data_IF_213919616365
#
_entry.id   IF_213919616365
#
_cell.length_a   1.000
_cell.length_b   1.000
_cell.length_c   1.000
_cell.angle_alpha   90.00
_cell.angle_beta   90.00
_cell.angle_gamma   90.00
#
_symmetry.space_group_name_H-M   'P 1'
#
loop_
_entity.id
_entity.type
_entity.pdbx_description
1 polymer ?
#
# COMPACT_ATOMS: atom_id res chain seq x y z
N UNK A 1 18.62 -4.48 -18.55
CA UNK A 1 19.47 -6.09 -18.76
C UNK A 1 19.40 -6.62 -17.34
N UNK A 2 18.51 -8.14 -17.13
CA UNK A 2 18.11 -8.81 -15.65
C UNK A 2 20.04 -8.64 -15.00
N UNK A 3 20.13 -8.82 -13.61
CA UNK A 3 20.82 -8.62 -12.91
C UNK A 3 20.82 -10.07 -12.50
N UNK A 4 22.21 -10.79 -12.96
CA UNK A 4 21.91 -12.04 -12.40
C UNK A 4 23.31 -12.15 -11.32
N UNK A 5 23.10 -12.61 -10.03
CA UNK A 5 24.49 -13.64 -9.68
C UNK A 5 25.32 -14.49 -9.68
N UNK A 6 25.97 -14.68 -8.73
CA UNK A 6 26.78 -15.84 -8.35
C UNK A 6 26.30 -17.25 -9.30
N UNK A 7 24.56 -17.26 -8.83
CA UNK A 7 22.96 -18.36 -8.98
C UNK A 7 22.43 -17.67 -9.81
N UNK A 8 22.23 -18.32 -10.78
CA UNK A 8 20.97 -17.89 -11.40
C UNK A 8 19.80 -18.77 -10.80
N UNK A 9 18.77 -17.61 -10.14
CA UNK A 9 17.78 -18.39 -9.24
C UNK A 9 16.57 -18.90 -10.52
N UNK A 10 16.22 -17.96 -11.21
CA UNK A 10 15.16 -18.52 -12.10
C UNK A 10 15.29 -18.30 -13.95
N UNK A 11 15.67 -19.77 -13.90
CA UNK A 11 16.48 -20.52 -14.55
C UNK A 11 15.23 -20.39 -15.82
N UNK A 12 16.01 -20.07 -17.28
CA UNK A 12 14.80 -20.06 -18.33
C UNK A 12 13.59 -19.11 -18.28
N UNK A 13 13.63 -18.31 -17.72
CA UNK A 13 12.67 -16.99 -17.56
C UNK A 13 13.87 -15.78 -17.87
N UNK A 14 13.48 -15.21 -18.94
CA UNK A 14 13.78 -13.66 -19.44
C UNK A 14 12.93 -12.73 -18.63
N UNK A 15 13.67 -11.49 -19.51
CA UNK A 15 12.60 -10.31 -18.77
C UNK A 15 11.58 -9.99 -19.39
N UNK A 16 10.51 -9.83 -18.82
CA UNK A 16 9.16 -9.42 -18.99
C UNK A 16 9.08 -8.38 -19.66
N UNK A 17 8.31 -8.34 -20.76
CA UNK A 17 8.20 -7.21 -21.74
C UNK A 17 7.02 -6.82 -21.97
N UNK A 18 6.30 -5.76 -22.40
CA UNK A 18 4.97 -6.13 -23.20
C UNK A 18 5.02 -6.61 -24.43
N UNK A 19 3.90 -7.15 -25.03
CA UNK A 19 4.05 -7.56 -26.21
C UNK A 19 2.91 -7.49 -26.41
N UNK A 20 1.21 -6.82 -26.06
CA UNK A 20 0.24 -6.64 -25.94
C UNK A 20 -0.75 -7.51 -25.76
N UNK A 21 -1.97 -7.25 -25.87
CA UNK A 21 -2.99 -8.39 -25.84
C UNK A 21 -3.32 -9.16 -26.57
N UNK A 22 -2.50 -9.40 -27.39
CA UNK A 22 -3.15 -11.03 -28.55
C UNK A 22 -1.94 -11.54 -28.22
N UNK A 23 -0.41 -11.19 -27.19
CA UNK A 23 0.53 -12.26 -26.85
C UNK A 23 -0.29 -13.48 -26.37
N UNK A 24 0.48 -14.57 -26.71
CA UNK A 24 0.40 -16.15 -25.79
C UNK A 24 1.65 -16.49 -24.96
N UNK A 25 2.44 -15.24 -24.76
CA UNK A 25 3.70 -15.74 -24.24
C UNK A 25 2.86 -15.65 -22.74
N UNK A 26 3.16 -15.81 -21.68
CA UNK A 26 2.61 -15.75 -20.40
C UNK A 26 3.54 -15.30 -19.52
N UNK A 27 4.66 -14.91 -19.95
CA UNK A 27 5.99 -14.37 -19.41
C UNK A 27 6.10 -12.63 -20.36
N UNK A 28 5.02 -12.45 -20.40
CA UNK A 28 4.93 -10.72 -20.94
C UNK A 28 3.33 -10.18 -20.77
N UNK A 29 3.72 -8.94 -20.35
CA UNK A 29 2.63 -7.99 -20.12
C UNK A 29 1.84 -7.74 -21.56
N UNK A 30 0.24 -7.99 -21.03
CA UNK A 30 -0.84 -7.54 -21.94
C UNK A 30 -1.18 -5.68 -22.50
N UNK A 31 -1.07 -5.79 -21.21
CA UNK A 31 -1.98 -4.11 -20.80
C UNK A 31 -0.52 -2.93 -19.81
N UNK A 32 0.46 -3.73 -19.34
CA UNK A 32 1.61 -3.18 -19.24
C UNK A 32 2.44 -2.73 -20.08
N UNK A 33 2.28 -1.50 -20.43
CA UNK A 33 3.70 -1.14 -21.29
C UNK A 33 3.98 0.40 -20.32
N UNK A 34 5.58 0.11 -20.16
CA UNK A 34 5.74 1.00 -18.96
C UNK A 34 5.71 2.50 -19.67
N UNK A 35 5.68 2.89 -21.03
CA UNK A 35 6.23 3.32 -22.01
C UNK A 35 4.78 4.27 -22.22
N UNK A 36 3.49 3.54 -22.17
CA UNK A 36 2.23 3.93 -22.93
C UNK A 36 2.02 5.12 -21.86
N UNK A 37 1.83 6.57 -22.42
CA UNK A 37 1.08 7.86 -21.65
C UNK A 37 -0.26 7.94 -21.41
N UNK A 38 -0.34 7.51 -20.22
CA UNK A 38 -1.57 8.54 -20.34
C UNK A 38 -2.34 8.94 -19.08
N UNK A 39 -3.22 9.91 -19.49
CA UNK A 39 -3.25 11.14 -18.90
C UNK A 39 -2.14 12.02 -18.25
N UNK A 40 -1.54 12.29 -19.26
CA UNK A 40 -0.07 12.95 -18.98
C UNK A 40 1.06 12.51 -18.68
N UNK A 41 1.11 11.33 -18.11
CA UNK A 41 1.92 10.54 -17.46
C UNK A 41 2.82 9.05 -18.22
N UNK A 42 3.43 8.60 -17.84
CA UNK A 42 3.51 7.40 -18.48
C UNK A 42 2.90 6.06 -17.26
N UNK A 43 2.48 5.08 -18.05
CA UNK A 43 2.34 4.21 -16.46
C UNK A 43 3.22 3.59 -15.78
N UNK A 44 4.61 4.00 -15.98
CA UNK A 44 5.42 3.48 -15.08
C UNK A 44 5.78 4.58 -14.39
N UNK A 45 5.30 6.23 -14.00
CA UNK A 45 5.10 7.00 -13.97
C UNK A 45 4.01 7.20 -13.10
N UNK A 46 3.29 6.34 -13.40
CA UNK A 46 1.81 6.61 -12.50
C UNK A 46 2.06 5.39 -11.34
N UNK A 47 2.82 4.32 -11.89
CA UNK A 47 1.94 3.36 -10.70
C UNK A 47 4.10 3.23 -9.55
N UNK A 48 4.46 3.47 -10.70
CA UNK A 48 6.49 3.23 -9.55
C UNK A 48 5.83 1.79 -9.54
N UNK A 49 5.94 0.85 -9.78
CA UNK A 49 5.20 -0.42 -9.16
C UNK A 49 6.60 -0.82 -8.18
N UNK A 50 6.50 -1.83 -7.00
CA UNK A 50 7.13 -2.25 -6.27
C UNK A 50 7.11 -3.41 -5.49
N UNK A 51 8.15 -4.45 -5.38
CA UNK A 51 7.92 -5.64 -4.93
C UNK A 51 7.86 -5.47 -3.37
N UNK A 52 6.51 -6.52 -2.69
CA UNK A 52 6.53 -6.70 -1.55
C UNK A 52 7.91 -7.72 -0.84
N UNK A 53 9.12 -7.14 -0.60
CA UNK A 53 10.50 -8.27 -0.29
C UNK A 53 9.97 -9.56 0.97
N UNK A 54 8.61 -9.24 1.56
CA UNK A 54 8.45 -10.23 2.81
C UNK A 54 7.46 -11.25 2.26
N UNK A 55 6.53 -10.84 1.28
CA UNK A 55 5.80 -11.62 0.74
C UNK A 55 6.40 -12.66 -0.86
N UNK A 56 6.69 -12.01 -1.51
CA UNK A 56 7.79 -12.43 -2.51
C UNK A 56 9.08 -13.43 -2.18
N UNK A 57 10.06 -13.18 -1.43
CA UNK A 57 11.07 -13.83 -0.76
C UNK A 57 11.00 -14.08 0.29
N UNK A 58 10.25 -14.20 1.53
CA UNK A 58 10.25 -14.70 2.89
C UNK A 58 9.30 -15.40 3.27
N UNK A 59 7.68 -14.97 2.13
CA UNK A 59 6.96 -15.84 2.18
C UNK A 59 7.16 -17.96 2.05
N UNK A 60 6.36 -18.62 3.35
CA UNK A 60 6.42 -19.69 3.20
C UNK A 60 5.10 -20.57 2.68
N UNK A 61 4.69 -19.57 2.15
CA UNK A 61 3.18 -20.02 1.86
C UNK A 61 1.80 -21.17 3.19
N UNK A 62 2.40 -20.13 3.99
CA UNK A 62 1.68 -20.77 5.26
C UNK A 62 0.31 -19.85 5.11
N UNK A 63 -0.54 -20.99 6.25
CA UNK A 63 -2.12 -20.23 6.70
C UNK A 63 -2.42 -20.54 7.82
N UNK A 64 -3.46 -20.21 7.70
CA UNK A 64 -3.85 -20.61 9.97
C UNK A 64 -3.98 -21.84 10.19
N UNK A 65 -4.39 -22.19 9.28
CA UNK A 65 -4.44 -24.22 9.28
C UNK A 65 -3.22 -24.91 8.66
N UNK A 66 -2.46 -24.53 8.12
CA UNK A 66 -1.15 -25.53 7.51
C UNK A 66 0.34 -25.03 7.33
N UNK A 67 1.25 -25.82 7.88
CA UNK A 67 2.76 -25.57 7.44
C UNK A 67 2.43 -25.03 6.11
N UNK A 68 3.63 -24.40 5.94
CA UNK A 68 4.44 -23.59 4.57
C UNK A 68 4.39 -25.14 3.05
N UNK A 69 4.03 -24.56 1.83
CA UNK A 69 4.27 -25.18 1.19
C UNK A 69 5.79 -24.82 0.08
N UNK A 70 5.96 -23.16 0.17
CA UNK A 70 6.97 -22.92 -0.37
C UNK A 70 8.50 -23.24 -0.31
N UNK A 71 9.11 -24.28 -0.94
CA UNK A 71 10.86 -23.97 -0.72
C UNK A 71 11.95 -23.21 -1.75
N UNK A 72 12.54 -22.27 -1.15
CA UNK A 72 12.87 -21.43 -1.77
C UNK A 72 14.19 -21.74 -2.27
N UNK A 73 15.05 -21.73 -3.42
CA UNK A 73 16.18 -22.19 -2.99
C UNK A 73 17.46 -21.15 -2.54
N UNK A 74 16.89 -20.33 -2.53
CA UNK A 74 17.98 -19.19 -1.47
C UNK A 74 17.68 -18.86 -0.09
N UNK A 75 17.23 -20.54 0.34
CA UNK A 75 17.18 -20.35 2.18
C UNK A 75 17.27 -21.97 2.14
N UNK A 76 18.72 -22.06 1.84
CA UNK A 76 19.26 -22.95 1.89
C UNK A 76 20.85 -22.82 2.90
N UNK A 77 21.30 -21.87 3.16
CA UNK A 77 22.42 -21.54 4.09
C UNK A 77 21.95 -21.39 5.46
N UNK A 78 22.69 -22.43 6.21
CA UNK A 78 21.82 -22.03 7.70
C UNK A 78 23.35 -20.62 8.41
N UNK A 79 24.08 -20.39 7.83
CA UNK A 79 24.77 -18.80 8.01
C UNK A 79 23.64 -17.57 7.75
N UNK A 80 23.09 -16.68 8.54
CA UNK A 80 22.63 -16.09 8.29
C UNK A 80 22.78 -14.93 7.61
N UNK A 81 23.94 -14.56 7.48
CA UNK A 81 24.62 -13.23 6.33
C UNK A 81 24.58 -13.97 4.81
N UNK A 82 25.14 -15.74 4.84
CA UNK A 82 24.98 -15.99 3.28
C UNK A 82 23.36 -16.41 3.06
N UNK A 83 22.52 -16.05 3.40
CA UNK A 83 21.05 -16.71 3.32
C UNK A 83 20.48 -15.52 3.15
N UNK A 84 21.15 -14.32 4.07
CA UNK A 84 20.41 -12.93 3.38
C UNK A 84 21.14 -12.77 2.11
N UNK A 85 22.15 -12.67 1.63
CA UNK A 85 22.85 -12.72 0.17
C UNK A 85 22.23 -13.46 -0.70
N UNK A 86 22.24 -14.51 -0.46
CA UNK A 86 21.55 -15.40 -1.27
C UNK A 86 19.87 -14.71 -1.84
N UNK A 87 19.21 -14.64 -0.48
CA UNK A 87 17.83 -14.26 -0.98
C UNK A 87 18.34 -12.87 -1.58
N UNK A 88 19.04 -11.80 -1.45
CA UNK A 88 18.97 -10.40 -1.75
C UNK A 88 19.00 -10.46 -3.53
N UNK A 89 20.37 -11.26 -3.99
CA UNK A 89 20.32 -11.68 -5.16
C UNK A 89 19.63 -12.65 -6.12
N UNK A 90 18.69 -13.32 -5.14
CA UNK A 90 17.28 -14.20 -5.95
C UNK A 90 16.39 -12.46 -6.36
N UNK A 91 15.97 -11.96 -5.19
CA UNK A 91 15.23 -10.82 -5.26
C UNK A 91 15.58 -9.28 -6.14
N UNK A 92 17.00 -9.25 -6.44
CA UNK A 92 17.22 -8.55 -7.05
C UNK A 92 17.00 -9.18 -9.21
N UNK A 93 17.28 -10.44 -8.73
CA UNK A 93 16.91 -10.77 -10.08
C UNK A 93 15.59 -11.02 -11.12
N UNK A 94 15.14 -11.18 -9.66
CA UNK A 94 13.44 -10.84 -9.96
C UNK A 94 13.15 -9.69 -9.99
N UNK A 95 13.78 -9.05 -9.43
CA UNK A 95 13.23 -7.43 -9.99
C UNK A 95 13.49 -6.72 -11.11
N UNK A 96 14.93 -6.79 -11.63
CA UNK A 96 15.11 -6.63 -13.33
C UNK A 96 14.94 -7.41 -13.97
N UNK A 97 14.20 -8.53 -13.89
CA UNK A 97 13.50 -9.81 -14.79
C UNK A 97 12.24 -9.24 -14.99
N UNK A 98 11.43 -8.57 -14.00
CA UNK A 98 10.19 -7.83 -13.78
C UNK A 98 9.94 -6.15 -14.94
N UNK A 99 11.19 -5.73 -14.95
CA UNK A 99 11.75 -4.61 -14.98
C UNK A 99 10.74 -3.45 -14.19
N UNK A 100 10.57 -3.68 -13.04
CA UNK A 100 10.40 -3.18 -11.99
C UNK A 100 11.57 -2.08 -11.27
N UNK A 101 11.11 -0.97 -10.80
CA UNK A 101 12.26 -0.03 -9.99
C UNK A 101 12.46 -0.09 -9.19
N UNK A 102 11.65 -1.05 -8.13
CA UNK A 102 11.04 -0.21 -6.70
C UNK A 102 10.95 -1.63 -6.32
N UNK A 103 11.69 -1.60 -4.73
CA UNK A 103 10.65 -2.99 -3.50
C UNK A 103 10.59 -1.94 -2.04
N UNK A 104 9.57 -2.68 -1.54
CA UNK A 104 9.64 -2.11 -0.06
C UNK A 104 9.39 -3.46 0.98
N UNK A 105 10.49 -3.19 2.13
CA UNK A 105 10.73 -4.18 2.78
C UNK A 105 10.53 -3.92 4.63
N UNK A 106 10.39 -5.07 5.02
CA UNK A 106 10.49 -5.27 6.46
C UNK A 106 12.03 -5.29 6.87
N UNK A 107 12.24 -4.61 7.91
CA UNK A 107 14.18 -4.76 8.41
C UNK A 107 14.45 -6.26 8.31
N UNK A 108 13.66 -7.03 9.23
CA UNK A 108 14.14 -8.45 9.52
C UNK A 108 13.85 -9.19 7.85
N UNK A 109 13.03 -8.92 7.63
CA UNK A 109 12.84 -9.69 5.92
C UNK A 109 14.12 -9.67 5.05
N UNK A 110 15.13 -8.77 5.33
CA UNK A 110 16.76 -8.14 4.78
C UNK A 110 17.18 -9.14 5.31
N UNK A 111 17.17 -9.55 6.71
CA UNK A 111 18.35 -10.34 7.48
C UNK A 111 17.46 -10.74 8.71
N UNK A 112 17.57 -12.15 9.01
CA UNK A 112 17.42 -12.92 10.30
C UNK A 112 17.41 -12.36 11.69
N UNK A 113 16.42 -11.86 12.68
CA UNK A 113 17.00 -11.02 13.69
C UNK A 113 17.88 -12.00 14.65
N UNK A 114 19.36 -11.26 14.78
CA UNK A 114 19.96 -11.71 15.97
C UNK A 114 19.14 -12.02 17.07
N UNK A 115 19.95 -12.84 18.39
CA UNK A 115 19.69 -13.32 19.67
C UNK A 115 19.78 -12.26 20.49
N UNK A 116 20.26 -10.72 20.26
CA UNK A 116 20.19 -9.56 20.62
C UNK A 116 20.01 -8.68 19.77
N UNK A 117 19.85 -7.38 20.51
CA UNK A 117 19.56 -5.97 19.30
C UNK A 117 20.94 -5.50 19.12
N UNK A 118 21.74 -6.06 19.62
CA UNK A 118 23.20 -5.42 19.03
C UNK A 118 23.48 -6.31 17.83
N UNK A 119 23.32 -7.68 17.99
CA UNK A 119 23.65 -8.24 16.78
C UNK A 119 22.73 -8.08 15.85
N UNK A 120 21.42 -8.06 16.03
CA UNK A 120 20.18 -7.21 15.14
C UNK A 120 20.84 -6.44 14.22
N UNK A 121 21.42 -5.21 14.80
CA UNK A 121 22.38 -4.23 14.32
C UNK A 121 22.88 -4.53 13.62
N UNK A 122 24.18 -5.21 13.54
CA UNK A 122 25.48 -5.71 13.41
C UNK A 122 24.74 -6.44 11.80
N UNK A 123 24.09 -7.77 12.25
CA UNK A 123 23.14 -8.03 10.74
C UNK A 123 22.65 -6.99 9.81
N UNK A 124 22.00 -6.20 10.29
CA UNK A 124 20.94 -5.23 9.84
C UNK A 124 22.37 -4.15 8.75
N UNK A 125 23.30 -3.88 9.94
CA UNK A 125 24.23 -2.81 8.84
C UNK A 125 24.95 -3.93 7.52
N UNK A 126 25.32 -5.13 7.45
CA UNK A 126 26.02 -5.82 6.79
C UNK A 126 25.13 -6.09 5.60
N UNK A 127 23.98 -6.42 5.92
CA UNK A 127 23.31 -6.66 4.57
C UNK A 127 22.92 -5.69 3.71
N UNK A 128 22.60 -3.90 4.64
CA UNK A 128 22.33 -2.98 4.28
C UNK A 128 23.46 -2.54 3.10
N UNK A 129 24.40 -2.72 3.57
CA UNK A 129 25.48 -2.73 2.67
C UNK A 129 25.47 -3.27 1.36
N UNK A 130 25.34 -4.39 1.63
CA UNK A 130 25.44 -5.91 0.15
C UNK A 130 24.51 -5.04 -0.53
N UNK A 131 23.02 -4.65 -0.34
CA UNK A 131 21.80 -4.10 -1.04
C UNK A 131 22.32 -2.83 -1.44
N UNK A 132 23.21 -1.91 -0.97
CA UNK A 132 23.05 -1.07 -1.92
C UNK A 132 24.48 -1.40 -3.03
N UNK A 133 24.95 -2.40 -3.04
CA UNK A 133 26.11 -2.38 -4.12
C UNK A 133 25.00 -2.76 -5.37
N UNK A 134 24.23 -4.10 -4.70
CA UNK A 134 22.99 -4.32 -5.69
C UNK A 134 22.30 -3.12 -6.20
N UNK A 135 21.57 -2.20 -5.51
CA UNK A 135 21.31 -1.30 -6.50
C UNK A 135 21.96 -0.32 -7.31
N UNK A 136 23.56 -0.01 -6.91
CA UNK A 136 24.04 0.40 -7.58
C UNK A 136 24.51 -0.51 -9.03
N UNK A 137 24.42 -1.17 -9.00
CA UNK A 137 24.21 -2.51 -10.16
C UNK A 137 23.14 -2.83 -10.76
N UNK A 138 22.25 -2.53 -10.53
CA UNK A 138 20.54 -2.67 -10.78
C UNK A 138 20.01 -1.10 -11.18
N UNK A 139 20.60 -0.17 -10.36
CA UNK A 139 19.36 1.07 -10.19
C UNK A 139 17.80 1.03 -9.67
N UNK A 140 17.59 -0.21 -9.30
CA UNK A 140 16.46 -0.43 -8.69
C UNK A 140 16.61 0.38 -6.94
N UNK A 141 15.52 0.81 -6.19
CA UNK A 141 15.36 1.48 -5.32
C UNK A 141 14.17 0.98 -4.29
N UNK A 142 14.69 1.71 -3.39
CA UNK A 142 13.29 1.27 -2.19
C UNK A 142 12.61 2.69 -2.24
N UNK A 143 11.44 1.67 -2.38
CA UNK A 143 9.93 2.65 -2.34
C UNK A 143 9.67 2.86 -0.80
N UNK A 144 10.00 2.29 -0.32
CA UNK A 144 9.49 2.53 1.72
C UNK A 144 10.34 1.42 2.36
N UNK A 145 10.71 1.39 3.42
CA UNK A 145 11.05 0.69 4.58
C UNK A 145 10.21 0.65 5.44
N UNK A 146 10.39 -0.35 6.45
CA UNK A 146 9.41 -0.20 7.64
C UNK A 146 10.25 -1.35 8.29
N UNK A 147 9.85 -1.19 10.06
CA UNK A 147 10.18 -1.98 10.86
C UNK A 147 9.25 -3.44 11.23
N UNK A 148 9.61 -4.59 11.61
CA UNK A 148 8.72 -5.79 11.82
C UNK A 148 8.48 -5.67 13.29
N UNK A 149 7.74 -4.16 13.86
CA UNK A 149 7.31 -4.59 15.34
C UNK A 149 6.21 -5.33 15.91
N UNK A 150 5.94 -6.64 14.98
CA UNK A 150 4.40 -6.87 15.46
C UNK A 150 5.12 -9.15 15.24
N UNK A 151 6.00 -9.54 14.62
CA UNK A 151 5.42 -10.95 14.76
C UNK A 151 6.83 -11.33 15.93
N UNK A 152 7.90 -10.78 16.15
CA UNK A 152 8.63 -11.11 17.81
C UNK A 152 7.34 -11.42 18.79
N UNK A 153 6.97 -12.41 19.91
CA UNK A 153 6.59 -12.27 20.70
C UNK A 153 6.82 -11.52 21.89
N UNK A 154 7.43 -10.49 21.60
CA UNK A 154 7.64 -9.45 23.13
C UNK A 154 6.42 -8.29 22.50
N UNK A 155 6.34 -8.26 21.17
CA UNK A 155 5.01 -6.93 20.42
C UNK A 155 3.59 -7.74 20.78
N UNK A 156 3.06 -8.98 21.30
CA UNK A 156 2.34 -9.54 21.08
C UNK A 156 0.67 -8.74 22.08
N UNK A 157 1.63 -7.65 22.95
CA UNK A 157 0.94 -6.44 23.16
C UNK A 157 0.51 -4.92 22.40
N UNK A 158 1.21 -4.47 21.44
CA UNK A 158 1.90 -4.01 21.04
C UNK A 158 2.81 -3.38 20.73
N UNK A 159 3.40 -2.65 20.36
CA UNK A 159 5.16 -2.01 20.04
C UNK A 159 4.98 -0.72 20.71
N UNK A 160 4.40 0.60 19.72
CA UNK A 160 4.27 1.98 20.51
C UNK A 160 3.13 1.75 21.56
N UNK A 161 2.54 1.21 21.53
CA UNK A 161 1.18 1.39 22.59
C UNK A 161 1.58 0.37 23.60
N UNK A 162 2.30 -0.44 23.60
CA UNK A 162 2.38 -1.68 24.81
C UNK A 162 2.65 -0.78 26.27
N UNK A 163 2.05 -1.82 26.98
CA UNK A 163 1.87 -1.68 28.55
C UNK A 163 3.26 -1.46 29.32
N UNK A 164 4.32 -2.00 28.78
CA UNK A 164 5.69 -2.23 28.85
C UNK A 164 6.09 -1.53 28.88
N UNK A 165 6.84 -0.37 29.35
CA UNK A 165 8.03 0.62 28.87
C UNK A 165 9.33 0.27 27.74
N UNK A 166 9.59 -1.11 28.52
CA UNK A 166 11.08 -1.67 28.08
C UNK A 166 10.61 -2.22 26.50
N UNK A 167 9.68 -2.88 26.46
CA UNK A 167 8.77 -3.68 25.06
C UNK A 167 8.68 -2.20 23.90
N UNK A 168 8.21 -0.96 24.62
CA UNK A 168 8.17 0.49 23.89
C UNK A 168 9.41 0.52 23.64
N UNK A 169 10.60 0.78 24.33
CA UNK A 169 12.06 1.54 24.37
C UNK A 169 12.48 0.30 23.43
N UNK A 170 12.40 -0.73 23.13
CA UNK A 170 13.07 -1.85 22.19
C UNK A 170 12.16 -1.50 21.09
N UNK A 171 11.47 -1.10 20.84
CA UNK A 171 10.40 -0.53 19.82
C UNK A 171 10.67 0.02 18.74
N UNK A 172 11.07 1.18 20.22
CA UNK A 172 11.91 2.63 19.12
C UNK A 172 13.32 2.49 18.90
N UNK A 173 13.67 1.65 19.50
CA UNK A 173 15.33 0.96 19.33
C UNK A 173 15.45 0.27 17.58
N UNK A 174 14.27 -0.33 17.20
CA UNK A 174 14.21 -0.92 15.90
C UNK A 174 13.56 -0.42 15.20
N UNK A 175 12.69 0.92 15.27
CA UNK A 175 12.28 1.87 14.03
C UNK A 175 13.44 2.63 14.19
N UNK A 176 13.67 3.16 15.32
CA UNK A 176 15.46 3.61 14.87
C UNK A 176 16.14 3.07 13.55
N UNK A 177 16.67 2.13 13.71
CA UNK A 177 17.41 1.32 12.73
C UNK A 177 16.64 0.65 11.55
N UNK A 178 15.53 0.70 11.56
CA UNK A 178 15.31 0.75 10.11
C UNK A 178 14.90 1.97 9.32
N UNK A 179 14.75 3.00 9.74
CA UNK A 179 14.70 4.57 9.52
C UNK A 179 16.29 4.46 9.21
N UNK A 180 17.63 4.38 9.86
CA UNK A 180 18.51 4.27 9.53
C UNK A 180 19.18 3.35 8.43
N UNK A 181 18.29 2.19 7.72
CA UNK A 181 18.40 1.50 6.80
C UNK A 181 18.09 2.25 5.78
N UNK A 182 16.60 2.81 5.61
CA UNK A 182 15.76 2.88 4.79
C UNK A 182 16.82 3.85 3.85
N UNK A 183 17.25 5.17 5.05
CA UNK A 183 17.64 6.22 4.53
C UNK A 183 19.22 6.11 3.83
N UNK A 184 19.71 4.72 4.81
CA UNK A 184 21.18 4.42 4.10
C UNK A 184 20.79 4.03 2.66
N UNK A 185 19.81 3.28 2.16
CA UNK A 185 19.09 2.75 0.78
C UNK A 185 18.63 4.04 0.10
N UNK A 186 18.75 4.87 0.31
CA UNK A 186 18.14 6.19 -0.55
C UNK A 186 16.61 5.75 -0.28
N UNK A 187 15.70 5.38 0.76
CA UNK A 187 14.15 5.03 0.55
C UNK A 187 13.80 5.78 0.51
N UNK A 188 12.65 6.36 -0.56
CA UNK A 188 11.84 7.79 -0.90
C UNK A 188 10.63 8.26 0.33
N UNK A 189 10.29 6.71 0.56
CA UNK A 189 9.14 7.38 2.03
C UNK A 189 9.76 6.39 3.29
N UNK A 190 9.25 6.22 4.09
CA UNK A 190 8.69 5.08 5.10
C UNK A 190 7.11 5.07 5.96
N UNK A 191 6.82 3.65 5.91
CA UNK A 191 5.26 3.66 6.41
C UNK A 191 5.93 2.73 8.02
N UNK A 192 4.32 3.47 8.34
CA UNK A 192 3.94 2.55 9.96
C UNK A 192 2.98 1.87 9.48
N UNK A 193 2.98 0.72 9.39
CA UNK A 193 2.00 -0.18 9.83
C UNK A 193 1.67 -0.91 11.44
N UNK A 194 0.56 -0.42 11.84
CA UNK A 194 0.21 -0.89 13.43
C UNK A 194 0.26 -2.20 14.18
N UNK A 195 0.26 -3.09 12.63
CA UNK A 195 0.58 -4.80 13.39
C UNK A 195 -0.19 -5.47 14.71
N UNK A 196 0.18 -5.17 15.51
CA UNK A 196 -0.59 -4.99 17.05
C UNK A 196 -1.07 -4.24 18.05
N UNK A 197 -1.15 -2.35 16.93
CA UNK A 197 -1.26 -1.23 17.73
C UNK A 197 -2.77 -1.47 17.74
N UNK A 198 -3.45 -1.91 18.67
CA UNK A 198 -5.12 -2.30 19.29
C UNK A 198 -5.00 -2.81 20.34
N UNK A 199 -6.63 -3.36 20.61
CA UNK A 199 -6.91 -4.52 21.74
C UNK A 199 -7.64 -5.20 21.39
N UNK A 200 -7.66 -6.48 22.29
CA UNK A 200 -8.49 -7.60 22.50
C UNK A 200 -9.77 -7.30 22.78
N UNK A 201 -9.50 -6.45 24.49
CA UNK A 201 -10.82 -6.40 25.17
C UNK A 201 -10.17 -5.01 25.60
N UNK A 202 -11.20 -3.71 25.79
CA UNK A 202 -11.34 -2.76 26.66
C UNK A 202 -10.94 -3.00 27.94
N UNK A 203 -11.16 -4.20 28.54
CA UNK A 203 -11.32 -4.50 30.04
C UNK A 203 -9.89 -3.86 30.77
N UNK A 204 -8.64 -4.14 29.92
CA UNK A 204 -7.45 -4.57 30.45
C UNK A 204 -6.64 -3.05 29.61
N UNK A 205 -7.14 -2.01 29.19
CA UNK A 205 -6.89 -1.35 27.52
C UNK A 205 -6.97 0.15 28.82
N UNK A 206 -6.22 0.92 28.46
CA UNK A 206 -6.38 2.74 29.14
C UNK A 206 -5.96 3.02 27.58
N UNK A 207 -6.67 2.97 26.63
CA UNK A 207 -6.66 3.32 24.88
C UNK A 207 -6.22 5.06 25.12
N UNK A 208 -7.06 5.24 25.41
CA UNK A 208 -6.36 7.02 25.62
C UNK A 208 -4.48 7.14 25.87
N UNK A 209 -4.10 6.66 27.02
CA UNK A 209 -3.16 6.57 27.15
C UNK A 209 -1.95 6.03 25.79
N UNK A 210 -2.58 4.79 25.18
CA UNK A 210 -1.68 4.54 24.34
C UNK A 210 -1.81 4.77 23.03
N UNK A 211 -3.19 5.54 22.52
CA UNK A 211 -3.21 6.56 21.27
C UNK A 211 -2.06 7.72 21.81
N UNK A 212 -1.78 8.24 22.91
CA UNK A 212 -0.76 9.15 23.60
C UNK A 212 0.23 8.83 23.06
N UNK A 213 0.68 7.70 23.49
CA UNK A 213 1.91 6.62 23.76
C UNK A 213 2.15 6.56 21.78
N UNK A 214 1.80 6.38 21.02
CA UNK A 214 1.32 6.23 19.57
C UNK A 214 1.30 7.60 18.63
N UNK A 215 0.66 8.35 19.12
CA UNK A 215 0.85 10.06 18.68
C UNK A 215 2.43 10.59 18.79
N UNK A 216 2.78 10.14 20.19
CA UNK A 216 4.18 10.50 20.13
C UNK A 216 5.30 9.65 20.02
N UNK A 217 5.35 8.49 19.58
CA UNK A 217 6.14 7.53 19.26
C UNK A 217 6.41 8.45 17.74
N UNK A 218 5.22 8.45 16.96
CA UNK A 218 5.40 8.85 15.21
C UNK A 218 6.35 10.05 15.27
N UNK A 219 5.70 11.04 16.56
CA UNK A 219 6.10 12.39 16.10
C UNK A 219 8.09 12.05 16.42
N UNK A 220 8.46 11.30 17.69
CA UNK A 220 9.46 11.39 17.90
C UNK A 220 10.33 10.46 16.70
N UNK A 221 9.87 9.45 16.05
CA UNK A 221 10.18 8.79 14.89
C UNK A 221 10.71 9.72 13.64
N UNK A 222 9.41 10.73 13.27
CA UNK A 222 9.54 11.61 12.21
C UNK A 222 10.88 12.25 12.71
N UNK A 223 10.71 13.25 13.60
CA UNK A 223 11.65 14.47 14.41
C UNK A 223 13.25 13.67 14.23
N UNK A 224 13.04 12.10 14.24
CA UNK A 224 14.79 11.47 14.63
C UNK A 224 14.85 11.46 12.90
N UNK A 225 14.16 11.03 11.80
CA UNK A 225 14.44 10.95 11.09
C UNK A 225 14.75 12.23 9.84
N UNK A 226 14.00 13.03 9.99
CA UNK A 226 14.35 14.60 9.60
C UNK A 226 15.52 15.04 10.22
N UNK A 227 15.51 15.12 11.76
CA UNK A 227 17.22 14.98 11.97
C UNK A 227 18.67 14.67 10.79
N UNK A 228 18.38 13.31 10.60
CA UNK A 228 18.89 12.44 9.64
C UNK A 228 19.13 12.97 8.08
N UNK A 229 18.27 13.87 8.00
CA UNK A 229 18.04 14.60 6.63
C UNK A 229 17.05 13.75 5.62
N UNK A 230 16.45 12.88 6.31
CA UNK A 230 15.22 12.26 5.49
C UNK A 230 13.90 13.46 4.80
N UNK A 231 13.67 13.14 3.22
CA UNK A 231 12.99 14.30 3.37
C UNK A 231 11.40 13.86 3.39
N UNK A 232 11.35 12.32 2.72
CA UNK A 232 10.29 11.39 2.29
C UNK A 232 9.11 11.65 2.85
N UNK A 233 8.28 10.83 2.84
CA UNK A 233 7.07 11.21 3.13
C UNK A 233 6.80 9.79 4.30
N UNK A 234 6.34 10.18 5.71
CA UNK A 234 5.35 9.25 6.25
C UNK A 234 4.19 8.39 5.93
N UNK A 235 4.26 7.48 6.11
CA UNK A 235 3.03 6.46 5.68
C UNK A 235 2.27 6.02 6.95
N UNK A 236 1.07 6.26 6.99
CA UNK A 236 -0.11 4.94 8.32
C UNK A 236 -0.23 3.97 7.15
N UNK A 237 -0.28 3.20 7.37
CA UNK A 237 -0.82 1.75 6.69
C UNK A 237 -2.30 1.39 7.66
N UNK A 238 -3.55 1.87 7.29
CA UNK A 238 -4.89 1.42 8.27
C UNK A 238 -5.20 0.26 7.81
N UNK A 239 -5.59 -0.89 9.05
CA UNK A 239 -6.08 -2.16 9.24
C UNK A 239 -6.85 -2.21 10.47
N UNK A 240 -8.18 -2.50 10.05
CA UNK A 240 -8.93 -2.71 11.00
C UNK A 240 -9.24 -3.82 12.25
N UNK A 241 -8.94 -4.93 11.77
CA UNK A 241 -8.46 -5.95 12.62
C UNK A 241 -7.22 -6.96 12.21
N UNK A 242 -6.99 -7.87 12.56
CA UNK A 242 -5.94 -8.59 12.86
C UNK A 242 -4.72 -8.15 12.32
N UNK A 243 -3.75 -8.95 13.85
CA UNK A 243 -4.27 -9.70 14.83
C UNK A 243 -4.91 -9.18 15.86
N UNK A 244 -5.08 -8.35 16.46
CA UNK A 244 -5.89 -7.62 17.29
C UNK A 244 -7.37 -7.39 16.92
N UNK A 245 -8.12 -7.47 18.18
CA UNK A 245 -9.56 -7.48 17.92
C UNK A 245 -9.96 -6.50 17.08
N UNK A 246 -9.30 -5.46 17.46
CA UNK A 246 -9.73 -3.68 17.10
C UNK A 246 -8.16 -3.04 17.18
N UNK A 247 -7.88 -2.59 15.51
CA UNK A 247 -6.75 -1.26 15.45
C UNK A 247 -6.84 -0.13 15.48
N UNK A 248 -6.04 0.19 16.05
CA UNK A 248 -6.30 1.81 16.54
C UNK A 248 -6.26 2.53 15.23
N UNK A 249 -5.53 2.09 13.74
CA UNK A 249 -5.79 2.79 12.81
C UNK A 249 -6.72 2.03 12.15
N UNK A 250 -7.96 1.63 11.84
CA UNK A 250 -9.42 0.96 12.17
C UNK A 250 -9.12 1.25 10.51
N UNK A 251 -9.37 2.47 9.89
CA UNK A 251 -9.52 2.81 8.32
C UNK A 251 -8.68 4.42 7.88
N UNK A 252 -9.08 4.24 6.64
CA UNK A 252 -8.41 5.82 6.15
C UNK A 252 -8.88 6.93 7.22
N UNK A 253 -10.06 7.12 7.19
CA UNK A 253 -11.13 8.00 7.91
C UNK A 253 -10.38 8.73 9.38
N UNK A 254 -10.11 7.18 10.17
CA UNK A 254 -9.95 7.18 11.63
C UNK A 254 -8.36 7.39 12.15
N UNK A 255 -7.90 6.86 11.33
CA UNK A 255 -6.11 7.33 10.66
C UNK A 255 -5.84 8.68 10.29
N UNK A 256 -6.58 9.61 9.32
CA UNK A 256 -6.61 10.58 9.53
C UNK A 256 -7.07 11.37 10.27
N UNK A 257 -8.23 11.28 11.17
CA UNK A 257 -8.98 11.86 12.35
C UNK A 257 -7.62 11.63 13.67
N UNK A 258 -6.73 10.71 13.87
CA UNK A 258 -5.86 10.42 14.65
C UNK A 258 -4.36 11.30 14.04
N UNK A 259 -4.10 12.10 13.16
CA UNK A 259 -2.81 12.59 12.25
C UNK A 259 -3.66 13.63 12.67
N UNK A 260 -4.43 14.60 12.87
CA UNK A 260 -4.65 15.72 12.98
C UNK A 260 -5.12 15.81 14.39
N UNK A 261 -5.07 15.13 15.05
CA UNK A 261 -5.44 14.66 17.21
C UNK A 261 -3.80 15.10 17.60
N UNK A 262 -3.19 14.92 16.99
CA UNK A 262 -1.59 14.51 17.21
C UNK A 262 -0.92 15.79 16.23
N UNK A 263 -1.14 16.34 15.65
CA UNK A 263 -0.50 17.62 15.30
C UNK A 263 0.78 17.01 13.89
N UNK A 264 0.11 15.51 12.93
CA UNK A 264 1.19 14.47 12.31
C UNK A 264 0.65 14.95 10.84
N UNK A 265 -0.52 15.37 10.45
CA UNK A 265 -1.12 15.40 9.12
C UNK A 265 0.09 16.08 7.77
N UNK A 266 0.91 17.13 8.42
CA UNK A 266 2.02 17.58 7.70
C UNK A 266 2.84 16.72 7.00
N UNK A 267 3.27 15.83 7.71
CA UNK A 267 4.43 14.91 7.92
C UNK A 267 4.11 13.59 7.30
N UNK A 268 2.70 13.40 7.08
CA UNK A 268 2.08 11.99 7.08
C UNK A 268 1.32 11.59 6.56
N UNK A 269 0.98 10.68 5.42
CA UNK A 269 0.05 10.17 4.27
C UNK A 269 -0.53 8.72 4.74
N UNK A 270 -1.34 8.80 3.95
CA UNK A 270 -2.15 7.44 4.01
C UNK A 270 -1.53 6.04 2.68
N UNK A 271 -0.94 5.06 3.29
CA UNK A 271 -0.89 3.79 2.48
C UNK A 271 -1.64 2.97 2.57
N UNK A 272 -2.65 3.06 1.53
CA UNK A 272 -3.72 1.94 1.29
C UNK A 272 -3.87 0.68 0.74
N UNK A 273 -4.24 -0.36 1.77
CA UNK A 273 -3.87 -1.62 1.37
C UNK A 273 -5.61 -1.93 1.23
N UNK A 274 -5.58 -2.72 -0.51
CA UNK A 274 -7.21 -3.04 -0.71
C UNK A 274 -7.85 -3.97 0.07
N UNK A 275 -6.83 -4.93 0.50
CA UNK A 275 -7.61 -5.97 1.54
C UNK A 275 -7.53 -5.44 3.29
N UNK A 276 -7.11 -4.61 3.21
CA UNK A 276 -7.59 -4.10 4.35
C UNK A 276 -8.80 -3.05 4.98
N UNK A 277 -8.81 -2.72 3.44
CA UNK A 277 -10.03 -1.97 3.16
C UNK A 277 -11.36 -3.07 3.35
N UNK A 278 -11.12 -4.30 2.55
CA UNK A 278 -12.13 -4.95 2.51
C UNK A 278 -12.61 -5.64 3.84
N UNK A 279 -11.73 -5.68 4.71
CA UNK A 279 -11.54 -6.24 6.18
C UNK A 279 -12.47 -5.18 7.02
N UNK A 280 -12.21 -3.63 6.44
CA UNK A 280 -13.07 -2.98 7.15
C UNK A 280 -14.46 -2.69 6.77
N UNK A 281 -14.71 -3.39 5.38
CA UNK A 281 -16.09 -3.61 5.14
C UNK A 281 -16.37 -2.17 4.17
N UNK A 282 -15.33 -1.77 3.96
CA UNK A 282 -15.06 -0.60 2.69
C UNK A 282 -14.48 -0.86 1.11
N UNK A 283 -14.91 -0.46 0.05
CA UNK A 283 -14.46 -0.67 -1.18
C UNK A 283 -12.89 0.13 -1.39
N UNK A 284 -11.96 -0.73 -2.24
CA UNK A 284 -10.54 0.07 -2.60
C UNK A 284 -11.36 1.88 -2.94
N UNK A 285 -12.07 2.35 -3.96
CA UNK A 285 -13.12 2.95 -4.36
C UNK A 285 -12.93 4.14 -3.00
N UNK A 286 -13.47 3.78 -2.28
CA UNK A 286 -14.05 4.58 -0.77
C UNK A 286 -12.91 4.82 -0.31
N UNK A 287 -11.71 4.07 0.14
CA UNK A 287 -10.35 4.47 1.07
C UNK A 287 -9.25 5.70 0.49
N UNK A 288 -9.14 5.37 -1.13
CA UNK A 288 -9.07 5.91 -2.16
C UNK A 288 -9.60 7.71 -1.90
N UNK A 289 -11.00 7.34 -2.27
CA UNK A 289 -11.60 8.81 -2.11
C UNK A 289 -11.59 9.79 -0.84
N UNK A 290 -11.69 9.02 0.39
CA UNK A 290 -11.43 9.45 1.83
C UNK A 290 -9.93 10.31 2.10
N UNK A 291 -8.71 9.42 1.55
CA UNK A 291 -7.45 10.00 1.36
C UNK A 291 -7.57 10.97 0.08
N UNK A 292 -8.13 11.13 -0.62
CA UNK A 292 -7.78 11.56 -1.75
C UNK A 292 -8.50 13.39 -1.59
N UNK A 293 -9.50 13.20 -0.56
CA UNK A 293 -10.39 14.48 -0.23
C UNK A 293 -9.74 15.29 0.59
N UNK A 294 -8.61 14.51 1.20
CA UNK A 294 -8.33 15.38 2.49
C UNK A 294 -6.29 15.69 2.32
N UNK A 295 -6.27 15.44 0.80
CA UNK A 295 -4.85 15.59 0.21
C UNK A 295 -3.63 14.71 0.41
N UNK A 296 -4.46 13.58 1.24
CA UNK A 296 -3.61 12.49 1.88
C UNK A 296 -3.34 11.57 1.02
N UNK A 297 -3.86 11.40 -0.08
CA UNK A 297 -3.33 10.15 -0.63
C UNK A 297 -1.65 9.71 -1.11
N UNK A 298 -1.05 8.72 -0.24
CA UNK A 298 0.22 9.02 -0.30
C UNK A 298 0.74 7.90 -1.27
N UNK A 299 0.13 6.50 -0.84
CA UNK A 299 0.53 5.52 -1.66
C UNK A 299 -0.35 4.23 -1.64
N UNK A 300 -0.11 3.05 -2.32
CA UNK A 300 -1.32 2.02 -2.65
C UNK A 300 -0.20 0.32 -2.06
N UNK A 301 -1.07 -0.09 -1.40
CA UNK A 301 -0.28 -1.43 -1.21
C UNK A 301 -1.42 -2.54 -2.02
N UNK A 302 -0.96 -2.74 -2.92
CA UNK A 302 -1.92 -3.35 -4.52
C UNK A 302 -2.34 -5.06 -3.75
N UNK A 303 -3.49 -4.92 -3.66
CA UNK A 303 -3.85 -7.06 -3.52
C UNK A 303 -5.27 -6.71 -3.44
N UNK A 304 -5.85 -7.77 -3.35
CA UNK A 304 -7.54 -7.79 -2.86
C UNK A 304 -7.81 -8.95 -2.09
N UNK A 305 -8.67 -8.89 -1.37
CA UNK A 305 -9.40 -9.60 -0.23
C UNK A 305 -10.12 -10.47 -1.06
N UNK A 306 -10.34 -11.31 -0.42
CA UNK A 306 -11.38 -12.67 -0.76
C UNK A 306 -12.65 -12.60 0.19
N UNK A 307 -13.91 -11.92 0.14
CA UNK A 307 -15.03 -11.50 0.52
C UNK A 307 -15.45 -13.01 1.09
N UNK A 308 -15.35 -13.82 0.72
CA UNK A 308 -15.62 -15.36 1.00
C UNK A 308 -15.17 -15.79 2.49
N UNK A 309 -13.51 -15.68 2.41
CA UNK A 309 -13.02 -15.96 3.60
C UNK A 309 -13.15 -14.87 4.22
N UNK A 310 -13.31 -13.81 4.46
CA UNK A 310 -13.17 -13.04 5.64
C UNK A 310 -11.84 -12.41 6.22
N UNK A 311 -10.42 -12.93 5.94
CA UNK A 311 -9.57 -12.82 6.62
C UNK A 311 -8.24 -12.22 5.48
N UNK A 312 -7.58 -11.57 6.10
CA UNK A 312 -6.24 -11.03 5.30
C UNK A 312 -5.60 -11.82 4.20
N UNK A 313 -6.05 -12.12 3.25
CA UNK A 313 -5.69 -13.29 2.25
C UNK A 313 -4.65 -12.56 1.14
N UNK A 314 -4.10 -11.63 1.16
CA UNK A 314 -3.20 -11.17 0.22
C UNK A 314 -3.16 -11.53 -1.10
N UNK A 315 -4.38 -11.45 -1.78
CA UNK A 315 -4.12 -12.29 -2.76
C UNK A 315 -3.81 -11.01 -4.24
N UNK A 316 -3.55 -11.59 -5.23
CA UNK A 316 -3.26 -10.67 -6.59
C UNK A 316 -4.20 -9.87 -7.23
N UNK A 317 -4.55 -8.65 -7.39
CA UNK A 317 -5.18 -8.23 -7.87
C UNK A 317 -5.44 -8.73 -9.48
N UNK A 318 -6.73 -9.05 -9.71
CA UNK A 318 -7.41 -8.98 -10.76
C UNK A 318 -8.83 -8.82 -10.92
N UNK A 319 -9.55 -8.03 -10.31
CA UNK A 319 -10.96 -8.06 -10.19
C UNK A 319 -10.56 -6.17 -10.91
N UNK A 320 -10.47 -6.25 -12.34
CA UNK A 320 -11.05 -4.84 -12.98
C UNK A 320 -11.99 -4.03 -12.84
N UNK A 321 -13.43 -4.15 -11.88
CA UNK A 321 -14.60 -3.31 -11.98
C UNK A 321 -13.89 -2.74 -11.17
N UNK A 322 -13.64 -3.35 -9.82
CA UNK A 322 -13.24 -2.42 -8.41
C UNK A 322 -11.76 -1.97 -9.23
N UNK A 323 -10.71 -2.16 -9.68
CA UNK A 323 -9.81 -1.79 -9.75
C UNK A 323 -9.79 -0.20 -10.40
N UNK A 324 -11.00 -0.55 -11.86
CA UNK A 324 -11.03 0.39 -12.50
C UNK A 324 -11.66 1.87 -11.69
N UNK A 325 -12.73 1.52 -11.08
CA UNK A 325 -13.68 2.70 -10.09
C UNK A 325 -12.18 2.93 -9.21
N UNK A 326 -11.81 2.41 -8.73
CA UNK A 326 -10.21 3.09 -7.89
C UNK A 326 -9.21 3.91 -8.84
N UNK A 327 -9.41 3.64 -9.80
CA UNK A 327 -8.39 4.38 -11.13
C UNK A 327 -9.21 5.33 -11.43
N UNK A 328 -10.03 5.57 -11.06
CA UNK A 328 -11.39 6.99 -11.77
C UNK A 328 -10.89 7.51 -10.57
N UNK A 329 -10.70 7.48 -9.30
CA UNK A 329 -10.30 8.50 -8.41
C UNK A 329 -8.91 8.91 -8.31
N UNK A 330 -8.23 7.80 -8.56
CA UNK A 330 -6.46 7.71 -8.46
C UNK A 330 -6.55 9.38 -9.92
N UNK A 331 -7.45 9.09 -10.60
CA UNK A 331 -6.68 10.01 -12.04
C UNK A 331 -7.50 11.44 -11.53
N UNK A 332 -8.78 11.74 -10.92
CA UNK A 332 -9.38 12.56 -10.57
C UNK A 332 -8.54 13.05 -9.34
N UNK A 333 -7.92 12.72 -8.91
CA UNK A 333 -6.92 13.17 -7.51
C UNK A 333 -5.34 13.73 -7.91
N UNK A 334 -5.34 13.44 -9.25
CA UNK A 334 -3.93 13.71 -9.57
C UNK A 334 -2.79 12.88 -9.01
N UNK A 335 -3.22 11.31 -8.72
CA UNK A 335 -2.48 10.20 -8.59
C UNK A 335 -1.94 10.53 -7.35
N UNK A 336 -1.03 9.68 -7.15
CA UNK A 336 -0.52 9.45 -5.46
C UNK A 336 0.73 10.67 -5.27
N UNK A 337 0.96 11.07 -4.11
CA UNK A 337 2.20 11.98 -3.46
C UNK A 337 3.43 11.39 -2.94
N UNK A 338 3.88 11.08 -3.60
CA UNK A 338 5.46 10.82 -3.28
C UNK A 338 5.62 9.03 -3.58
N UNK A 339 4.16 8.28 -3.43
CA UNK A 339 4.41 6.44 -3.02
C UNK A 339 4.68 6.25 -4.52
N UNK A 340 4.38 5.07 -4.70
CA UNK A 340 3.86 3.61 -5.09
C UNK A 340 2.71 3.00 -5.15
N UNK A 341 2.60 2.09 -6.05
CA UNK A 341 1.81 0.38 -6.59
C UNK A 341 2.46 -0.40 -5.60
N UNK A 342 2.85 -0.58 -4.46
CA UNK A 342 3.88 -1.71 -4.00
C UNK A 342 2.78 -3.16 -4.07
N UNK A 343 2.94 -4.39 -4.46
CA UNK A 343 2.58 -5.30 -4.36
C UNK A 343 2.54 -5.77 -3.04
N UNK A 344 1.85 -6.00 -2.47
CA UNK A 344 1.51 -5.85 -0.85
C UNK A 344 0.38 -7.88 -0.70
N UNK A 345 1.37 -8.91 -1.75
CA UNK A 345 0.54 -9.93 -2.45
C UNK A 345 1.54 -10.99 -2.16
N UNK A 346 0.24 -12.28 -1.86
CA UNK A 346 1.48 -13.08 -1.95
C UNK A 346 0.61 -14.32 -3.20
N UNK A 347 1.43 -15.24 -3.55
CA UNK A 347 1.01 -16.31 -4.56
C UNK A 347 0.25 -17.66 -3.52
N UNK A 348 -0.56 -18.10 -4.07
CA UNK A 348 -1.56 -18.86 -3.28
C UNK A 348 -0.99 -20.00 -2.47
N UNK A 349 -0.89 -21.12 -1.30
CA UNK A 349 -0.50 -21.63 -0.68
C UNK A 349 -0.31 -23.21 -1.99
N UNK A 350 -1.01 -23.01 -2.65
CA UNK A 350 -1.18 -24.60 -3.39
C UNK A 350 -0.50 -24.09 -5.01
N UNK A 351 -0.03 -22.67 -5.12
CA UNK A 351 0.99 -22.40 -6.41
C UNK A 351 2.09 -22.16 -6.16
N UNK A 352 3.40 -23.39 -5.92
CA UNK A 352 4.97 -23.77 -5.83
C UNK A 352 5.83 -24.16 -6.14
N UNK A 353 5.53 -23.49 -7.89
CA UNK A 353 6.39 -23.38 -8.73
C UNK A 353 7.49 -22.06 -9.17
N UNK A 354 8.39 -21.89 -9.03
CA UNK A 354 9.26 -20.27 -9.14
C UNK A 354 8.51 -19.85 -10.25
N UNK A 355 7.88 -19.99 -10.97
CA UNK A 355 7.51 -19.15 -12.38
C UNK A 355 5.56 -18.26 -11.75
N UNK A 356 5.52 -19.20 -10.62
CA UNK A 356 4.14 -18.62 -10.25
C UNK A 356 4.17 -16.95 -9.67
N UNK A 357 5.18 -16.78 -9.07
CA UNK A 357 5.49 -15.66 -8.70
C UNK A 357 5.20 -14.22 -9.87
N UNK A 358 6.29 -14.92 -11.24
CA UNK A 358 5.87 -13.71 -11.88
C UNK A 358 4.47 -13.91 -12.79
N UNK A 359 3.89 -14.86 -13.39
CA UNK A 359 2.63 -14.79 -13.56
C UNK A 359 1.66 -14.26 -12.53
N UNK A 360 1.73 -13.54 -11.43
CA UNK A 360 1.05 -12.66 -10.26
C UNK A 360 1.54 -11.65 -10.49
N UNK A 361 2.61 -11.08 -10.76
CA UNK A 361 2.93 -9.95 -10.77
C UNK A 361 2.60 -9.25 -12.48
N UNK A 362 2.86 -10.57 -13.44
CA UNK A 362 2.69 -9.63 -14.41
C UNK A 362 0.68 -9.49 -14.19
N UNK A 363 0.23 -10.28 -13.99
CA UNK A 363 -1.14 -10.34 -13.50
C UNK A 363 -1.82 -8.68 -13.20
N UNK A 364 -1.31 -8.60 -11.99
CA UNK A 364 -1.17 -7.68 -11.22
C UNK A 364 -1.16 -6.42 -11.59
N UNK A 365 0.10 -6.25 -12.57
CA UNK A 365 0.41 -5.13 -13.03
C UNK A 365 -0.39 -4.91 -14.52
N UNK A 366 -0.81 -5.74 -14.69
CA UNK A 366 -1.64 -5.78 -16.06
C UNK A 366 -3.30 -5.31 -15.94
N UNK A 367 -3.30 -5.91 -14.36
CA UNK A 367 -4.88 -5.19 -14.47
C UNK A 367 -5.22 -3.80 -13.80
N UNK A 368 -3.98 -3.51 -13.04
CA UNK A 368 -3.52 -2.07 -13.16
C UNK A 368 -3.28 -1.16 -14.15
N UNK A 369 -2.84 -1.63 -14.64
CA UNK A 369 -2.71 -0.66 -16.21
C UNK A 369 -3.90 -0.96 -16.88
N UNK A 370 -4.45 -2.02 -17.18
CA UNK A 370 -5.89 -2.04 -17.65
C UNK A 370 -6.56 -0.95 -17.20
N UNK A 371 -7.17 -1.09 -15.70
CA UNK A 371 -8.18 -0.19 -14.87
C UNK A 371 -7.55 1.32 -15.45
N UNK A 372 -6.31 1.80 -15.32
CA UNK A 372 -6.20 3.13 -15.26
C UNK A 372 -6.20 3.27 -17.19
N UNK A 373 -5.58 2.46 -17.91
CA UNK A 373 -6.64 3.00 -19.42
C UNK A 373 -7.76 2.92 -19.84
N UNK A 374 -8.40 2.26 -18.69
CA UNK A 374 -10.34 2.54 -18.90
C UNK A 374 -10.43 3.43 -18.18
N UNK A 375 -10.37 3.81 -17.50
CA UNK A 375 -10.54 4.84 -16.43
C UNK A 375 -10.51 6.20 -17.05
N UNK A 376 -8.87 6.32 -17.55
CA UNK A 376 -9.13 7.36 -18.73
C UNK A 376 -10.26 7.47 -20.17
N UNK A 377 -9.79 6.55 -20.42
CA UNK A 377 -10.78 6.43 -21.80
C UNK A 377 -12.91 6.79 -20.87
N UNK A 378 -12.87 6.02 -20.15
CA UNK A 378 -13.84 6.60 -19.13
C UNK A 378 -14.30 8.34 -19.38
N UNK A 379 -13.25 8.87 -18.86
CA UNK A 379 -13.19 10.40 -18.62
C UNK A 379 -12.90 11.84 -19.49
N UNK A 380 -12.32 10.79 -20.75
CA UNK A 380 -12.22 11.52 -22.02
C UNK A 380 -13.19 11.10 -22.90
N UNK A 381 -14.08 10.62 -22.81
CA UNK A 381 -14.41 9.65 -24.20
C UNK A 381 -15.88 8.99 -23.60
N UNK A 382 -16.63 9.30 -22.47
CA UNK A 382 -17.55 8.87 -22.52
C UNK A 382 -18.40 10.01 -21.64
N UNK A 383 -19.68 10.08 -21.24
CA UNK A 383 -20.22 11.41 -20.92
C UNK A 383 -20.26 11.83 -19.48
N UNK A 384 -19.49 10.77 -18.75
CA UNK A 384 -19.43 10.33 -17.24
C UNK A 384 -19.33 11.76 -16.35
N UNK A 385 -18.34 12.95 -16.89
CA UNK A 385 -17.86 13.79 -16.06
C UNK A 385 -19.10 14.90 -16.37
N UNK A 386 -19.97 14.73 -17.45
CA UNK A 386 -21.13 15.49 -17.68
C UNK A 386 -22.00 15.44 -16.85
N UNK A 387 -22.88 13.82 -16.50
CA UNK A 387 -23.48 13.30 -15.69
C UNK A 387 -23.24 13.55 -14.11
N UNK A 388 -21.52 13.47 -13.87
CA UNK A 388 -21.51 14.07 -12.81
C UNK A 388 -21.72 15.66 -12.02
N UNK A 389 -21.60 16.15 -13.00
CA UNK A 389 -21.64 17.58 -13.10
C UNK A 389 -23.14 18.13 -12.38
N UNK A 390 -23.88 17.13 -13.69
CA UNK A 390 -25.29 17.81 -13.95
C UNK A 390 -26.58 17.19 -12.74
N UNK A 391 -25.68 16.35 -11.72
CA UNK A 391 -26.08 15.39 -10.43
C UNK A 391 -26.35 16.78 -9.28
N UNK A 392 -25.03 17.59 -9.28
CA UNK A 392 -24.51 19.10 -8.71
C UNK A 392 -25.01 20.49 -8.79
N UNK A 393 -25.84 20.56 -9.98
CA UNK A 393 -26.05 21.42 -10.95
C UNK A 393 -26.68 22.66 -9.95
N UNK A 394 -27.41 22.05 -9.34
CA UNK A 394 -28.13 22.99 -8.31
C UNK A 394 -27.36 24.05 -7.39
N UNK A 395 -25.99 23.86 -7.34
CA UNK A 395 -25.32 24.31 -6.38
C UNK A 395 -24.09 25.41 -6.89
N UNK A 396 -24.27 25.38 -8.55
CA UNK A 396 -23.63 26.12 -8.94
C UNK A 396 -23.79 27.77 -9.80
N UNK A 397 -25.20 27.99 -8.74
CA UNK A 397 -25.85 29.18 -9.17
C UNK A 397 -26.64 28.98 -8.40
N UNK A 398 -27.45 30.43 -7.98
CA UNK A 398 -28.65 30.72 -6.86
C UNK A 398 -28.56 30.61 -6.08
N UNK A 399 -29.58 29.79 -4.91
CA UNK A 399 -29.22 29.57 -3.74
C UNK A 399 -28.48 28.46 -3.15
N UNK A 400 -28.16 27.49 -3.91
CA UNK A 400 -27.38 26.67 -4.04
C UNK A 400 -25.71 27.27 -3.65
N UNK A 401 -25.53 27.98 -4.46
CA UNK A 401 -24.18 28.84 -4.78
C UNK A 401 -24.06 29.41 -3.03
N UNK A 402 -25.46 30.26 -3.26
CA UNK A 402 -24.79 30.59 -1.88
C UNK A 402 -24.73 30.06 -0.68
N UNK A 403 -25.69 28.79 -0.37
CA UNK A 403 -25.20 28.35 0.57
C UNK A 403 -23.69 27.36 0.95
N UNK A 404 -22.90 27.31 -0.21
CA UNK A 404 -21.37 26.51 -0.19
C UNK A 404 -20.80 27.73 0.11
N UNK A 405 -21.23 29.17 -0.24
CA UNK A 405 -20.60 30.01 0.20
C UNK A 405 -20.90 30.75 1.73
N UNK A 406 -21.36 30.25 2.30
CA UNK A 406 -22.03 30.15 3.50
C UNK A 406 -22.96 31.58 4.16
N UNK A 407 -22.81 31.77 3.10
CA UNK A 407 -24.23 32.83 3.10
C UNK A 407 -25.73 32.97 3.70
N UNK A 408 -26.18 31.39 3.38
CA UNK A 408 -27.58 30.84 3.98
C UNK A 408 -27.16 30.24 5.62
N UNK A 409 -27.89 31.03 6.69
CA UNK A 409 -28.30 30.40 7.89
C UNK A 409 -29.35 29.71 7.68
N UNK A 410 -29.95 28.97 8.62
CA UNK A 410 -30.83 27.56 8.91
C UNK A 410 -32.29 28.52 9.11
N UNK A 411 -32.32 29.93 9.31
CA UNK A 411 -33.73 30.68 9.28
C UNK A 411 -33.98 31.16 7.93
N UNK A 412 -32.70 31.27 6.76
CA UNK A 412 -33.06 31.44 5.63
C UNK A 412 -33.37 29.94 4.62
N UNK A 413 -32.69 28.75 5.13
CA UNK A 413 -33.25 27.66 4.84
C UNK A 413 -34.85 27.16 4.90
N UNK A 414 -35.12 27.49 6.13
CA UNK A 414 -36.53 27.11 6.46
C UNK A 414 -37.22 28.20 6.06
N UNK A 415 -37.13 29.12 5.46
CA UNK A 415 -37.91 30.86 4.58
C UNK A 415 -37.77 30.16 3.04
N UNK A 416 -37.03 29.50 2.87
CA UNK A 416 -36.94 28.68 1.49
C UNK A 416 -37.84 27.59 1.36
N UNK A 417 -37.46 26.73 2.22
CA UNK A 417 -38.26 25.41 2.54
C UNK A 417 -40.27 25.99 2.44
N UNK A 418 -40.22 27.09 3.34
CA UNK A 418 -41.89 27.64 3.65
C UNK A 418 -42.47 28.26 2.07
N UNK A 419 -41.55 27.97 1.34
CA UNK A 419 -41.95 28.84 0.08
C UNK A 419 -41.85 27.75 -1.23
N UNK A 420 -41.61 26.89 -0.81
CA UNK A 420 -41.17 25.34 -1.43
C UNK A 420 -42.45 25.16 -1.67
N UNK A 421 -43.22 24.15 -3.26
CA UNK A 421 -44.00 23.30 -2.92
C UNK A 421 -43.42 22.11 -2.79
N UNK A 422 -44.07 20.60 -3.45
CA UNK A 422 -43.88 19.45 -3.26
C UNK A 422 -42.75 19.28 -4.38
N UNK A 423 -41.84 18.72 -3.63
CA UNK A 423 -40.37 18.73 -4.45
C UNK A 423 -40.48 17.94 -5.49
N UNK A 424 -39.80 17.52 -6.27
CA UNK A 424 -39.93 16.74 -7.41
C UNK A 424 -38.58 15.59 -7.31
N UNK A 425 -38.87 14.33 -7.63
CA UNK A 425 -37.83 13.61 -7.09
C UNK A 425 -36.42 13.84 -8.28
N UNK A 426 -35.28 13.68 -7.79
CA UNK A 426 -34.42 13.60 -9.06
C UNK A 426 -33.40 12.13 -9.00
N UNK A 427 -33.48 11.44 -10.40
CA UNK A 427 -33.17 9.71 -10.49
C UNK A 427 -31.85 10.29 -9.90
N UNK A 428 -30.92 9.39 -8.88
CA UNK A 428 -29.33 9.35 -8.64
C UNK A 428 -28.92 8.40 -10.05
N UNK A 429 -29.39 8.10 -10.71
CA UNK A 429 -28.59 7.37 -12.17
C UNK A 429 -27.61 6.28 -11.70
N UNK A 430 -27.52 5.96 -10.81
CA UNK A 430 -26.66 4.43 -10.33
C UNK A 430 -26.34 3.49 -11.42
N UNK A 431 -27.74 2.94 -11.97
CA UNK A 431 -26.96 2.29 -12.66
C UNK A 431 -26.37 2.22 -14.07
N UNK A 432 -26.56 3.60 -14.61
CA UNK A 432 -26.34 4.23 -15.38
C UNK A 432 -24.62 4.38 -15.06
N UNK A 433 -24.41 4.76 -14.27
CA UNK A 433 -22.64 5.39 -14.15
C UNK A 433 -21.85 3.30 -13.92
N UNK A 434 -22.62 2.66 -13.43
CA UNK A 434 -22.34 1.23 -13.40
C UNK A 434 -22.15 0.89 -14.84
N UNK A 435 -23.09 1.16 -15.55
CA UNK A 435 -22.78 0.56 -17.05
C UNK A 435 -22.05 1.16 -18.27
N UNK A 436 -21.77 2.38 -17.47
CA UNK A 436 -20.40 3.27 -18.11
C UNK A 436 -19.02 2.44 -18.05
N UNK A 437 -19.02 1.90 -16.58
CA UNK A 437 -17.52 1.47 -16.37
C UNK A 437 -17.85 0.30 -17.63
N UNK A 438 -18.83 -0.68 -17.17
CA UNK A 438 -18.94 -1.92 -17.94
C UNK A 438 -19.10 -1.60 -19.35
N UNK A 439 -19.29 -0.57 -19.82
CA UNK A 439 -19.25 -0.81 -21.43
C UNK A 439 -17.56 -0.11 -21.84
N UNK A 440 -16.55 -0.25 -20.79
CA UNK A 440 -15.73 0.24 -21.40
C UNK A 440 -14.38 -0.62 -21.00
N UNK A 441 -14.89 -1.64 -19.64
CA UNK A 441 -13.90 -2.78 -19.37
C UNK A 441 -14.08 -4.19 -20.05
#
# INVERSE_FOLDING_TARGET
MALIGSTEYYKGIGEIKYEGKNSKNPFAFKYYDPNKIVAGKTLKDHFRFAIAYWHSFCGQGTDPFGLGTQNFLWDKSQDPFQAAKDKADAAFEFITKMGFDYFCFHDFDLIQEGDSFKESEKRLLFITDYIKQKQKESGVKVLWGTANCFSNPQYMNGAATNPEFDVLARAGGQVKLALDTTIALNGENYVFWGGREGYMSLLNTDMKRELDHLGKFLSISRDYARSQGFKGNFFIEPKPMEPTKHQYDFDTATAIGFLKEYGLENDFKINIEVNHATLAQHTFQHELTVAAKSNMLGSIDANRGDYQNGWDTDQFPNNLYETTEAMLVFLQSGGLQGGGVNFDAKIRRNSTDLDDIFHAHIGGADNFARALITADNILTSSNYKELFNLRYESFNSGKGKEFEQGKLNLNDLYKLALSSGKLKLKSGKQELFENIINQFI
#
